data_IF_473536334360
#
_entry.id   IF_473536334360
#
_cell.length_a   1.000
_cell.length_b   1.000
_cell.length_c   1.000
_cell.angle_alpha   90.00
_cell.angle_beta   90.00
_cell.angle_gamma   90.00
#
_symmetry.space_group_name_H-M   'P 1'
#
loop_
_entity.id
_entity.type
_entity.pdbx_description
1 polymer ?
#
# COMPACT_ATOMS: atom_id res chain seq x y z
N UNK A 1 20.89 65.66 87.92
CA UNK A 1 19.63 64.44 87.91
C UNK A 1 18.68 64.60 87.61
N UNK A 2 17.74 63.72 86.95
CA UNK A 2 15.85 64.01 87.21
C UNK A 2 15.78 64.81 85.75
N UNK A 3 14.82 64.11 84.64
CA UNK A 3 14.02 63.07 84.44
C UNK A 3 13.31 63.34 83.18
N UNK A 4 12.90 62.37 82.14
CA UNK A 4 12.20 62.52 80.91
C UNK A 4 11.28 62.19 81.37
N UNK A 5 9.91 63.20 80.58
CA UNK A 5 8.64 62.64 80.66
C UNK A 5 8.59 63.40 79.10
N UNK A 6 8.11 63.45 78.12
CA UNK A 6 7.02 62.55 77.28
C UNK A 6 5.60 63.64 76.81
N UNK A 7 5.64 64.55 75.71
CA UNK A 7 4.58 65.32 75.41
C UNK A 7 3.75 64.05 74.60
N UNK A 8 3.11 63.36 74.86
CA UNK A 8 1.65 62.80 73.93
C UNK A 8 1.24 63.69 72.94
N UNK A 9 1.17 63.24 71.79
CA UNK A 9 0.36 63.78 70.28
C UNK A 9 0.13 62.56 69.82
N UNK A 10 -1.48 63.05 69.48
CA UNK A 10 -2.53 62.36 69.14
C UNK A 10 -2.45 62.00 68.16
N UNK A 11 -2.85 60.18 68.26
CA UNK A 11 -3.11 59.46 66.77
C UNK A 11 -3.92 60.31 65.75
N UNK A 12 -3.50 60.65 64.64
CA UNK A 12 -3.94 60.65 63.53
C UNK A 12 -3.61 59.60 62.49
N UNK A 13 -4.46 58.42 62.22
CA UNK A 13 -4.70 57.33 61.51
C UNK A 13 -4.89 57.78 60.33
N UNK A 14 -3.96 57.65 59.19
CA UNK A 14 -3.98 57.65 57.80
C UNK A 14 -4.27 56.11 57.21
N UNK A 15 -5.30 56.50 56.90
CA UNK A 15 -6.35 55.27 55.84
C UNK A 15 -5.18 54.05 55.43
N UNK A 16 -6.11 52.55 55.39
CA UNK A 16 -5.36 51.87 54.63
C UNK A 16 -5.37 51.94 53.57
N UNK A 17 -4.39 52.55 52.32
CA UNK A 17 -4.53 52.25 50.97
C UNK A 17 -4.96 50.92 50.36
N UNK A 18 -6.24 51.04 49.94
CA UNK A 18 -6.11 49.37 49.18
C UNK A 18 -6.18 49.73 47.84
N UNK A 19 -4.66 48.94 48.08
CA UNK A 19 -3.59 48.52 46.27
C UNK A 19 -4.17 47.27 46.71
N UNK A 20 -4.75 46.88 46.16
CA UNK A 20 -5.86 44.93 46.27
C UNK A 20 -5.63 44.98 44.56
N UNK A 21 -4.96 45.03 43.88
CA UNK A 21 -5.40 43.81 42.69
C UNK A 21 -4.37 43.98 41.62
N UNK A 22 -2.67 44.34 41.76
CA UNK A 22 -2.00 44.62 40.44
C UNK A 22 -0.88 43.79 40.72
N UNK A 23 -0.43 42.94 42.17
CA UNK A 23 0.71 42.24 41.84
C UNK A 23 0.49 40.46 41.73
N UNK A 24 -0.22 39.97 41.19
CA UNK A 24 -0.24 38.29 41.07
C UNK A 24 -0.82 38.41 39.32
N UNK A 25 -0.62 39.46 38.43
CA UNK A 25 -1.25 38.75 37.06
C UNK A 25 0.49 38.77 36.55
N UNK A 26 0.54 37.51 36.21
CA UNK A 26 1.89 37.27 35.68
C UNK A 26 1.88 37.08 34.17
N UNK A 27 2.48 37.09 32.98
CA UNK A 27 2.66 37.17 31.50
C UNK A 27 2.19 35.90 31.32
N UNK A 28 1.94 34.55 32.09
CA UNK A 28 1.78 33.13 32.04
C UNK A 28 0.00 33.36 31.65
N UNK A 29 -0.43 34.47 33.05
CA UNK A 29 -1.72 34.15 33.26
C UNK A 29 -2.52 34.97 31.94
N UNK A 30 -1.64 36.21 32.14
CA UNK A 30 -2.25 36.61 30.63
C UNK A 30 -2.30 36.03 29.71
N UNK A 31 -1.37 35.20 28.99
CA UNK A 31 -1.22 34.57 27.56
C UNK A 31 -2.25 33.22 27.71
N UNK A 32 -2.75 32.40 29.06
CA UNK A 32 -3.46 31.77 28.97
C UNK A 32 -4.72 32.14 29.37
N UNK A 33 -5.08 33.57 29.82
CA UNK A 33 -6.68 34.25 29.45
C UNK A 33 -6.71 34.53 27.82
N UNK A 34 -5.77 34.85 26.95
CA UNK A 34 -5.58 34.92 25.62
C UNK A 34 -6.16 34.34 24.98
N UNK A 35 -5.83 32.92 25.25
CA UNK A 35 -5.61 31.37 24.68
C UNK A 35 -7.15 31.19 24.46
N UNK A 36 -7.61 31.39 25.74
CA UNK A 36 -9.29 30.88 26.29
C UNK A 36 -9.90 31.72 25.59
N UNK A 37 -9.74 33.41 25.20
CA UNK A 37 -10.76 33.92 24.48
C UNK A 37 -10.73 33.83 22.66
N UNK A 38 -9.63 33.61 22.60
CA UNK A 38 -9.33 33.19 20.89
C UNK A 38 -9.88 31.30 20.76
N UNK A 39 -9.98 30.89 21.86
CA UNK A 39 -10.74 29.42 21.66
C UNK A 39 -12.65 29.46 21.92
N UNK A 40 -12.61 30.24 22.84
CA UNK A 40 -14.24 30.82 22.95
C UNK A 40 -14.33 31.14 21.58
N UNK A 41 -13.77 32.07 20.63
CA UNK A 41 -14.16 33.15 19.46
C UNK A 41 -14.32 32.05 18.38
N UNK A 42 -12.80 31.14 18.44
CA UNK A 42 -12.98 29.93 17.56
C UNK A 42 -14.21 29.13 17.18
N UNK A 43 -14.89 28.52 18.55
CA UNK A 43 -16.05 27.77 18.39
C UNK A 43 -17.16 28.62 17.77
N UNK A 44 -17.28 29.67 18.68
CA UNK A 44 -18.52 30.61 18.44
C UNK A 44 -18.88 31.21 16.93
N UNK A 45 -17.45 31.21 15.72
CA UNK A 45 -17.65 31.78 14.40
C UNK A 45 -17.72 30.29 14.13
N UNK A 46 -17.11 29.06 14.59
CA UNK A 46 -17.38 27.65 13.64
C UNK A 46 -19.08 27.25 13.77
N UNK A 47 -19.33 27.45 15.09
CA UNK A 47 -20.77 27.19 15.25
C UNK A 47 -21.67 28.05 14.01
N UNK A 48 -21.56 29.23 14.22
CA UNK A 48 -22.22 30.40 13.50
C UNK A 48 -21.79 30.21 12.39
N UNK A 49 -21.30 29.63 11.54
CA UNK A 49 -20.90 28.94 10.27
C UNK A 49 -22.14 27.79 10.44
N UNK A 50 -22.06 26.52 10.87
CA UNK A 50 -23.37 25.57 10.94
C UNK A 50 -24.51 26.04 10.69
N UNK A 51 -25.11 27.14 11.22
CA UNK A 51 -25.91 27.27 11.74
C UNK A 51 -26.82 28.34 10.37
N UNK A 52 -25.62 28.92 10.16
CA UNK A 52 -25.94 29.55 8.60
C UNK A 52 -26.06 28.56 7.46
N UNK A 53 -25.02 27.18 7.86
CA UNK A 53 -25.51 26.51 6.63
C UNK A 53 -26.44 25.82 6.84
N UNK A 54 -26.99 25.52 7.81
CA UNK A 54 -28.46 25.13 7.72
C UNK A 54 -29.74 25.73 7.28
N UNK A 55 -29.53 27.00 7.93
CA UNK A 55 -30.50 28.31 7.34
C UNK A 55 -30.12 27.89 5.44
N UNK A 56 -29.45 28.28 4.90
CA UNK A 56 -29.09 28.19 3.63
C UNK A 56 -29.63 26.77 3.00
N UNK A 57 -29.13 25.56 3.53
CA UNK A 57 -30.22 24.67 3.41
C UNK A 57 -31.76 24.75 3.14
N UNK A 58 -32.27 25.59 4.31
CA UNK A 58 -33.69 25.67 4.26
C UNK A 58 -33.93 26.53 3.28
N UNK A 59 -33.37 27.61 2.43
CA UNK A 59 -33.62 28.43 2.35
C UNK A 59 -33.36 28.09 0.39
N UNK A 60 -32.35 27.63 0.45
CA UNK A 60 -32.45 26.52 -1.32
C UNK A 60 -33.36 25.62 -1.35
N UNK A 61 -34.43 25.54 -0.67
CA UNK A 61 -35.45 24.54 -0.88
C UNK A 61 -36.78 25.33 -1.61
N UNK A 62 -36.84 26.81 -1.20
CA UNK A 62 -38.08 27.61 -1.28
C UNK A 62 -37.26 28.59 -2.45
N UNK A 63 -35.88 28.62 -3.04
CA UNK A 63 -35.91 29.29 -4.00
C UNK A 63 -35.87 28.77 -5.80
N UNK A 64 -36.32 29.50 -6.37
CA UNK A 64 -36.65 28.42 -7.65
C UNK A 64 -35.45 28.43 -8.17
N UNK A 65 -35.70 27.14 -9.37
CA UNK A 65 -34.36 26.32 -9.60
C UNK A 65 -33.76 27.73 -10.74
N UNK A 66 -32.58 27.73 -10.76
CA UNK A 66 -32.01 29.20 -11.39
C UNK A 66 -31.21 30.34 -10.67
N UNK A 67 -32.46 30.96 -9.82
CA UNK A 67 -32.36 32.00 -9.19
C UNK A 67 -31.47 31.87 -7.94
N UNK A 68 -30.79 30.95 -7.28
CA UNK A 68 -30.02 30.89 -5.98
C UNK A 68 -29.15 31.61 -6.04
N UNK A 69 -27.94 31.56 -7.36
CA UNK A 69 -26.83 32.50 -7.29
C UNK A 69 -27.20 34.25 -6.85
N UNK A 70 -28.14 34.54 -7.92
CA UNK A 70 -28.69 36.18 -7.62
C UNK A 70 -29.50 36.15 -5.93
N UNK A 71 -30.25 35.49 -5.61
CA UNK A 71 -30.75 35.33 -4.37
C UNK A 71 -29.78 35.64 -3.42
N UNK A 72 -28.39 34.79 -3.53
CA UNK A 72 -27.55 34.77 -2.49
C UNK A 72 -26.92 36.18 -2.14
N UNK A 73 -27.14 36.83 -3.61
CA UNK A 73 -25.75 38.25 -3.64
C UNK A 73 -27.08 39.44 -3.25
N UNK A 74 -28.43 38.93 -3.38
CA UNK A 74 -28.77 40.73 -3.11
C UNK A 74 -29.53 40.55 -1.14
N UNK A 75 -29.37 39.26 -1.13
CA UNK A 75 -30.24 38.84 0.34
C UNK A 75 -29.63 38.29 1.40
N UNK A 76 -28.24 37.91 1.08
CA UNK A 76 -27.15 37.49 1.90
C UNK A 76 -25.66 38.30 1.94
N UNK A 77 -25.49 38.78 1.20
CA UNK A 77 -23.85 39.08 0.47
C UNK A 77 -23.03 37.93 0.27
N UNK A 78 -23.76 36.60 0.00
CA UNK A 78 -22.28 35.40 -0.20
C UNK A 78 -22.54 35.32 -1.33
N UNK A 79 -20.90 34.74 -2.15
CA UNK A 79 -20.79 34.20 -3.35
C UNK A 79 -21.38 32.44 -2.65
N UNK A 80 -22.02 32.14 -4.38
CA UNK A 80 -22.00 30.37 -3.97
C UNK A 80 -21.16 29.62 -3.46
N UNK A 81 -19.84 29.96 -3.23
CA UNK A 81 -18.89 28.84 -2.83
C UNK A 81 -18.82 29.33 -1.29
N UNK A 82 -18.83 30.22 -0.93
CA UNK A 82 -18.95 30.86 0.62
C UNK A 82 -20.08 29.98 0.91
N UNK A 83 -21.33 30.19 0.18
CA UNK A 83 -22.61 29.61 0.96
C UNK A 83 -22.50 28.01 0.55
N UNK A 84 -21.89 27.81 -0.21
CA UNK A 84 -21.65 25.95 -0.10
C UNK A 84 -20.64 25.71 0.63
N UNK A 85 -19.90 26.41 1.16
CA UNK A 85 -18.89 25.76 2.15
C UNK A 85 -19.78 25.77 3.58
N UNK A 86 -20.80 26.73 3.93
CA UNK A 86 -21.55 26.42 5.03
C UNK A 86 -22.22 25.50 4.92
N UNK A 87 -23.15 25.36 4.00
CA UNK A 87 -23.90 24.01 3.61
C UNK A 87 -22.93 22.81 4.04
N UNK A 88 -21.97 22.88 3.39
CA UNK A 88 -21.09 21.78 3.68
C UNK A 88 -20.74 21.69 5.03
N UNK A 89 -20.03 22.26 5.64
CA UNK A 89 -19.85 22.36 7.16
C UNK A 89 -20.92 21.69 8.06
N UNK A 90 -22.37 22.57 7.37
CA UNK A 90 -23.60 22.20 8.54
C UNK A 90 -23.87 20.85 8.05
N UNK A 91 -23.45 20.14 7.34
CA UNK A 91 -23.94 18.73 7.29
C UNK A 91 -23.18 17.85 7.51
N UNK A 92 -21.96 18.02 7.72
CA UNK A 92 -20.58 16.86 8.25
C UNK A 92 -20.45 16.81 9.42
N UNK A 93 -20.08 17.95 9.83
CA UNK A 93 -19.23 18.67 11.43
C UNK A 93 -20.56 18.38 12.76
N UNK A 94 -21.86 18.01 12.49
CA UNK A 94 -23.29 18.26 12.79
C UNK A 94 -23.00 17.39 14.78
N UNK A 95 -21.95 16.18 14.79
CA UNK A 95 -21.91 14.84 15.30
C UNK A 95 -20.83 14.68 16.06
N UNK A 96 -19.38 15.43 15.44
CA UNK A 96 -17.81 14.82 16.15
C UNK A 96 -17.21 15.86 16.64
N UNK A 97 -17.13 15.43 17.99
CA UNK A 97 -16.41 16.09 19.11
C UNK A 97 -15.03 16.72 18.43
N UNK A 98 -14.38 15.95 17.92
CA UNK A 98 -13.04 16.04 17.80
C UNK A 98 -12.56 16.67 16.18
N UNK A 99 -14.07 17.73 15.55
CA UNK A 99 -14.13 18.44 14.71
C UNK A 99 -14.58 20.01 15.35
N UNK A 100 -15.27 19.70 16.58
CA UNK A 100 -15.95 20.77 17.33
C UNK A 100 -14.57 21.56 18.29
N UNK A 101 -13.41 21.43 17.93
CA UNK A 101 -12.21 22.08 18.46
C UNK A 101 -11.24 22.78 17.28
N UNK A 102 -11.86 23.18 15.98
CA UNK A 102 -11.49 23.34 14.90
C UNK A 102 -11.73 25.41 14.57
N UNK A 103 -11.19 25.98 14.08
CA UNK A 103 -11.38 27.24 13.64
C UNK A 103 -12.16 26.59 11.98
N UNK A 104 -13.11 27.31 11.98
CA UNK A 104 -14.09 28.10 10.25
C UNK A 104 -13.04 27.48 8.91
N UNK A 105 -11.63 28.39 9.25
CA UNK A 105 -10.99 28.40 8.15
C UNK A 105 -9.86 26.80 8.15
N UNK A 106 -9.97 26.07 9.44
CA UNK A 106 -9.98 24.71 9.40
C UNK A 106 -10.53 23.88 8.79
N UNK A 107 -12.07 23.58 9.24
CA UNK A 107 -13.07 22.75 8.89
C UNK A 107 -13.00 22.93 7.56
N UNK A 108 -13.41 24.53 6.67
CA UNK A 108 -13.06 24.50 5.47
C UNK A 108 -11.71 23.92 4.33
N UNK A 109 -10.86 23.81 5.20
CA UNK A 109 -9.36 22.91 4.18
C UNK A 109 -10.08 21.37 4.63
N UNK A 110 -10.06 21.11 5.42
CA UNK A 110 -11.05 19.46 5.75
C UNK A 110 -11.68 19.54 4.77
N UNK A 111 -12.85 20.15 3.75
CA UNK A 111 -13.44 19.47 3.12
C UNK A 111 -12.99 18.91 2.24
N UNK A 112 -11.69 19.16 1.21
CA UNK A 112 -11.33 18.26 0.77
C UNK A 112 -11.06 17.51 0.58
N UNK A 113 -11.00 16.52 1.65
CA UNK A 113 -10.70 15.21 2.09
C UNK A 113 -12.48 14.64 1.93
N UNK A 114 -12.37 13.31 1.48
CA UNK A 114 -13.48 12.64 1.76
C UNK A 114 -14.21 12.60 3.14
N UNK A 115 -15.42 12.54 3.49
CA UNK A 115 -15.65 12.73 4.28
C UNK A 115 -15.59 11.64 5.85
N UNK A 116 -15.50 10.56 5.62
CA UNK A 116 -15.02 9.21 5.70
C UNK A 116 -13.70 9.70 6.57
N UNK A 117 -12.75 10.54 6.02
CA UNK A 117 -11.21 10.11 6.12
C UNK A 117 -11.25 12.13 6.93
N UNK A 118 -12.11 12.68 7.03
CA UNK A 118 -11.82 14.18 8.04
C UNK A 118 -11.30 13.38 9.29
N UNK A 119 -12.21 13.16 9.80
CA UNK A 119 -11.76 12.43 11.01
C UNK A 119 -10.96 12.04 11.74
N UNK A 120 -10.67 10.74 11.54
CA UNK A 120 -9.61 9.98 11.17
C UNK A 120 -8.03 11.30 11.10
N UNK A 121 -8.12 12.24 9.73
CA UNK A 121 -7.15 13.22 9.30
C UNK A 121 -7.08 13.67 10.69
N UNK A 122 -8.01 14.82 11.12
CA UNK A 122 -7.92 15.55 12.52
C UNK A 122 -7.53 14.68 14.09
N UNK A 123 -7.66 13.24 14.19
CA UNK A 123 -7.18 12.63 15.28
C UNK A 123 -5.45 12.88 15.20
N UNK A 124 -5.05 11.71 13.88
CA UNK A 124 -3.82 11.40 14.09
C UNK A 124 -2.66 12.48 13.73
N UNK A 125 -3.00 13.74 12.84
CA UNK A 125 -2.19 15.02 12.62
C UNK A 125 -2.72 16.32 13.75
N UNK A 126 -3.27 15.83 14.82
CA UNK A 126 -3.71 16.79 15.97
C UNK A 126 -3.79 18.32 14.98
N UNK A 127 -4.50 18.13 14.07
CA UNK A 127 -5.09 19.48 13.30
C UNK A 127 -6.08 20.70 14.24
N UNK A 128 -6.34 19.88 15.54
CA UNK A 128 -6.79 21.27 16.15
C UNK A 128 -5.91 22.07 16.72
N UNK A 129 -4.33 22.02 16.35
CA UNK A 129 -3.06 22.81 17.13
C UNK A 129 -2.18 23.40 15.91
N UNK A 130 -2.34 22.87 14.80
CA UNK A 130 -2.06 22.96 13.31
C UNK A 130 -2.51 24.27 12.89
N UNK A 131 -1.94 25.36 12.78
CA UNK A 131 -2.06 26.32 11.70
C UNK A 131 -2.83 26.12 10.36
N UNK A 132 -3.81 26.87 10.13
CA UNK A 132 -4.60 26.60 8.65
C UNK A 132 -4.21 26.19 7.55
N UNK A 133 -2.34 26.66 7.46
CA UNK A 133 -1.26 26.97 6.25
C UNK A 133 -0.98 25.67 6.45
N UNK A 134 -0.61 24.99 7.67
CA UNK A 134 0.00 23.64 8.03
C UNK A 134 -0.86 22.54 7.76
N UNK A 135 -2.07 22.72 8.19
CA UNK A 135 -3.32 21.82 7.93
C UNK A 135 -2.99 21.43 6.33
N UNK A 136 -3.38 22.85 5.28
CA UNK A 136 -3.66 22.79 4.02
C UNK A 136 -2.25 22.01 3.49
N UNK A 137 -0.82 22.46 3.96
CA UNK A 137 0.29 21.44 3.58
C UNK A 137 -0.09 20.25 3.54
N UNK A 138 0.06 19.93 5.06
CA UNK A 138 -0.27 18.19 5.30
C UNK A 138 -1.76 17.49 4.21
N UNK A 139 -2.83 18.24 4.47
CA UNK A 139 -3.78 17.96 3.53
C UNK A 139 -3.36 17.29 2.05
N UNK A 140 -2.63 18.77 1.09
CA UNK A 140 -1.80 18.52 -0.11
C UNK A 140 -0.58 17.12 -0.62
N UNK A 141 -0.13 17.00 1.04
CA UNK A 141 1.02 15.93 0.88
C UNK A 141 0.42 14.55 1.21
N UNK A 142 -0.52 13.96 1.68
CA UNK A 142 -1.25 13.35 1.45
C UNK A 142 -2.02 12.53 0.49
N UNK A 143 -2.63 13.75 -0.29
CA UNK A 143 -3.51 13.34 -1.48
C UNK A 143 -2.00 13.36 -2.71
N UNK A 144 -0.94 14.07 -2.71
CA UNK A 144 -0.03 13.74 -3.76
C UNK A 144 0.54 12.18 -3.37
N UNK A 145 0.74 11.83 -1.95
CA UNK A 145 1.02 10.57 -1.56
C UNK A 145 0.48 9.39 -2.20
N UNK A 146 -0.91 9.60 -1.67
CA UNK A 146 -1.89 8.62 -2.31
C UNK A 146 -1.87 8.43 -4.07
N UNK A 147 -1.92 9.83 -4.31
CA UNK A 147 -1.51 9.68 -6.12
C UNK A 147 -0.30 8.86 -6.70
N UNK A 148 0.69 9.28 -5.89
CA UNK A 148 2.26 8.62 -6.28
C UNK A 148 1.32 7.00 -5.93
N UNK A 149 1.06 6.72 -4.91
CA UNK A 149 0.94 5.26 -4.39
C UNK A 149 0.06 4.84 -5.46
N UNK A 150 -1.33 5.02 -5.77
CA UNK A 150 -2.29 4.65 -7.07
C UNK A 150 -1.69 4.81 -8.25
N UNK A 151 -0.06 5.80 -8.79
CA UNK A 151 0.11 5.74 -10.12
C UNK A 151 1.21 4.35 -9.99
N UNK A 152 1.83 4.48 -8.85
CA UNK A 152 2.88 2.77 -8.66
C UNK A 152 2.16 1.40 -8.47
N UNK A 153 1.33 1.80 -8.22
CA UNK A 153 0.29 0.67 -8.13
C UNK A 153 -0.19 0.52 -9.66
N UNK A 154 -0.35 0.98 -10.47
CA UNK A 154 -1.37 1.19 -11.92
C UNK A 154 -0.05 0.66 -13.16
N UNK A 155 1.44 1.46 -12.79
CA UNK A 155 2.48 0.84 -13.44
C UNK A 155 3.10 -0.98 -12.87
N UNK A 156 3.21 -1.02 -11.75
CA UNK A 156 2.94 -2.44 -11.20
C UNK A 156 2.07 -3.17 -11.88
N UNK A 157 0.63 -3.21 -11.81
CA UNK A 157 -0.69 -4.07 -12.16
C UNK A 157 -0.13 -4.37 -13.79
N UNK A 158 -0.08 -3.07 -14.49
CA UNK A 158 0.69 -3.47 -16.37
C UNK A 158 1.73 -3.84 -16.20
N UNK A 159 2.63 -3.83 -15.59
CA UNK A 159 4.02 -4.67 -15.55
C UNK A 159 4.04 -6.19 -14.86
N UNK A 160 2.56 -6.29 -14.35
CA UNK A 160 2.37 -7.91 -14.24
C UNK A 160 1.62 -8.44 -14.81
N UNK A 161 0.74 -7.84 -15.70
CA UNK A 161 0.08 -8.06 -16.67
C UNK A 161 1.17 -8.30 -17.83
N UNK A 162 1.67 -7.50 -18.00
CA UNK A 162 2.55 -7.81 -19.48
C UNK A 162 3.32 -8.66 -19.42
N UNK A 163 4.15 -9.07 -18.04
CA UNK A 163 4.82 -10.38 -17.81
C UNK A 163 3.92 -11.92 -17.69
N UNK A 164 2.97 -11.87 -17.78
CA UNK A 164 2.11 -13.13 -17.81
C UNK A 164 1.48 -13.18 -18.92
N UNK A 165 1.22 -12.54 -19.86
CA UNK A 165 0.86 -12.55 -21.21
C UNK A 165 2.10 -13.23 -21.98
N UNK A 166 3.56 -12.63 -21.51
CA UNK A 166 4.47 -13.23 -22.67
C UNK A 166 4.90 -14.65 -22.13
N UNK A 167 4.61 -14.88 -20.33
CA UNK A 167 4.84 -16.08 -20.45
C UNK A 167 3.71 -16.99 -20.81
N UNK A 168 2.20 -16.90 -20.91
CA UNK A 168 1.18 -17.51 -21.21
C UNK A 168 1.45 -17.61 -23.05
N UNK A 169 2.00 -16.77 -23.81
CA UNK A 169 2.47 -17.08 -24.77
C UNK A 169 3.37 -17.92 -25.27
N UNK A 170 4.71 -17.91 -24.37
CA UNK A 170 6.01 -18.70 -24.19
C UNK A 170 5.41 -19.73 -23.96
N UNK A 171 4.29 -20.23 -23.06
CA UNK A 171 4.11 -21.50 -22.33
C UNK A 171 2.83 -22.15 -23.38
N UNK A 172 2.42 -21.51 -24.09
CA UNK A 172 1.06 -22.20 -25.17
C UNK A 172 2.37 -22.67 -26.64
N UNK A 173 3.23 -21.89 -26.64
CA UNK A 173 4.10 -22.23 -27.97
C UNK A 173 4.91 -23.31 -27.75
N UNK A 174 5.66 -23.21 -26.75
CA UNK A 174 6.62 -24.68 -25.95
C UNK A 174 5.27 -25.69 -26.22
N UNK A 175 4.39 -25.65 -25.76
CA UNK A 175 3.54 -26.86 -25.60
C UNK A 175 3.10 -27.22 -26.67
N UNK A 176 2.57 -26.44 -27.77
CA UNK A 176 2.04 -26.47 -29.41
C UNK A 176 3.69 -27.34 -29.86
N UNK A 177 4.88 -26.90 -29.97
CA UNK A 177 6.07 -27.74 -30.57
C UNK A 177 6.34 -28.93 -29.75
N UNK A 178 5.70 -29.17 -28.53
CA UNK A 178 6.03 -30.49 -27.73
C UNK A 178 4.86 -31.03 -28.53
N UNK A 179 4.21 -30.72 -28.52
CA UNK A 179 2.75 -32.01 -28.88
C UNK A 179 2.46 -32.21 -30.37
N UNK A 180 3.05 -31.29 -31.01
CA UNK A 180 3.54 -31.73 -32.73
C UNK A 180 4.52 -32.98 -32.74
N UNK A 181 5.92 -32.60 -31.63
CA UNK A 181 6.87 -33.48 -32.07
C UNK A 181 6.65 -34.79 -31.05
N UNK A 182 5.78 -34.86 -30.44
CA UNK A 182 5.14 -36.14 -29.82
C UNK A 182 3.87 -36.95 -31.39
N UNK A 183 3.49 -36.21 -31.50
CA UNK A 183 2.20 -36.77 -32.66
C UNK A 183 3.49 -37.47 -33.40
N UNK A 184 4.01 -36.62 -34.06
CA UNK A 184 5.07 -37.28 -35.20
C UNK A 184 6.04 -38.63 -34.74
N UNK A 185 6.49 -38.86 -33.40
CA UNK A 185 6.75 -39.59 -32.29
C UNK A 185 5.81 -41.00 -33.07
N UNK A 186 4.55 -40.77 -32.67
CA UNK A 186 3.13 -41.78 -32.28
C UNK A 186 2.97 -41.84 -34.02
N UNK A 187 3.44 -40.82 -35.04
CA UNK A 187 3.17 -41.58 -36.32
C UNK A 187 4.07 -42.29 -36.40
N UNK A 188 5.46 -42.09 -36.70
CA UNK A 188 6.54 -42.97 -36.75
C UNK A 188 6.41 -43.99 -35.82
N UNK A 189 6.30 -44.32 -35.07
CA UNK A 189 6.06 -45.80 -34.19
C UNK A 189 5.09 -46.53 -34.76
N UNK A 190 3.83 -46.05 -35.40
CA UNK A 190 2.83 -46.54 -36.00
C UNK A 190 3.58 -47.28 -37.56
N UNK A 191 4.14 -46.15 -37.61
CA UNK A 191 4.77 -46.82 -39.28
C UNK A 191 5.61 -47.61 -38.98
N UNK A 192 6.75 -47.73 -37.84
CA UNK A 192 7.92 -49.05 -37.54
C UNK A 192 6.57 -50.23 -37.51
N UNK A 193 5.80 -50.16 -36.64
CA UNK A 193 4.61 -51.52 -36.55
C UNK A 193 4.44 -52.02 -37.94
N UNK A 194 4.20 -51.06 -38.68
CA UNK A 194 3.14 -51.83 -40.34
C UNK A 194 4.55 -52.05 -40.84
N UNK A 195 5.55 -51.55 -40.79
CA UNK A 195 7.26 -52.02 -41.57
C UNK A 195 7.77 -53.48 -40.80
N UNK A 196 7.25 -53.49 -39.71
CA UNK A 196 7.92 -54.69 -38.97
C UNK A 196 6.92 -56.55 -39.51
N UNK A 197 5.69 -55.32 -39.17
CA UNK A 197 4.52 -56.77 -39.73
C UNK A 197 4.75 -57.33 -41.39
N UNK A 198 5.21 -55.57 -42.22
CA UNK A 198 5.57 -56.37 -43.23
C UNK A 198 6.41 -57.19 -43.55
N UNK A 199 7.71 -57.20 -42.63
CA UNK A 199 8.59 -57.82 -42.89
C UNK A 199 8.36 -59.18 -42.76
N UNK A 200 7.79 -59.10 -41.33
CA UNK A 200 6.98 -60.73 -41.28
C UNK A 200 6.83 -61.68 -41.56
N UNK A 201 5.76 -60.40 -42.63
CA UNK A 201 4.89 -61.31 -43.82
C UNK A 201 5.67 -61.92 -44.57
N UNK A 202 6.68 -61.22 -45.74
CA UNK A 202 7.63 -61.69 -46.03
C UNK A 202 8.72 -62.30 -45.76
N UNK A 203 8.65 -62.62 -44.71
CA UNK A 203 9.56 -63.80 -44.01
C UNK A 203 9.16 -65.16 -44.51
N UNK A 204 7.63 -65.21 -43.69
CA UNK A 204 6.87 -66.25 -43.43
C UNK A 204 6.77 -66.27 -45.38
N UNK A 205 6.78 -66.01 -46.12
CA UNK A 205 6.19 -66.37 -48.00
C UNK A 205 7.72 -66.54 -48.09
N UNK A 206 8.42 -66.17 -47.81
CA UNK A 206 10.48 -66.98 -48.02
C UNK A 206 10.24 -68.25 -47.95
N UNK A 207 9.77 -68.35 -46.55
CA UNK A 207 9.97 -69.87 -46.12
C UNK A 207 9.27 -70.90 -46.88
N UNK A 208 7.43 -70.20 -47.16
CA UNK A 208 6.40 -70.90 -47.76
C UNK A 208 7.38 -71.38 -49.41
N UNK A 209 7.60 -70.01 -50.06
CA UNK A 209 8.17 -70.14 -51.38
C UNK A 209 9.53 -71.40 -51.36
N UNK A 210 10.37 -71.29 -50.39
CA UNK A 210 11.97 -72.54 -50.57
C UNK A 210 11.32 -73.86 -49.75
N UNK A 211 10.23 -73.81 -49.23
CA UNK A 211 9.82 -74.98 -48.32
C UNK A 211 9.07 -75.75 -49.86
N UNK A 212 8.41 -74.91 -50.48
CA UNK A 212 7.55 -75.66 -51.77
C UNK A 212 8.17 -75.83 -52.99
N UNK A 213 9.17 -75.95 -52.92
CA UNK A 213 10.62 -75.92 -54.33
C UNK A 213 10.05 -74.62 -55.25
N UNK A 214 9.30 -73.91 -54.92
CA UNK A 214 8.98 -72.57 -56.01
C UNK A 214 10.03 -72.11 -56.94
N UNK A 215 9.27 -71.56 -57.64
CA UNK A 215 10.29 -70.77 -58.70
C UNK A 215 11.32 -69.65 -58.38
N UNK A 216 13.01 -70.18 -58.61
CA UNK A 216 14.12 -69.58 -58.12
C UNK A 216 13.99 -67.68 -58.54
N UNK A 217 13.42 -67.47 -59.37
CA UNK A 217 13.37 -66.03 -59.79
C UNK A 217 12.43 -65.46 -58.71
N UNK A 218 11.33 -66.47 -58.45
CA UNK A 218 9.64 -65.80 -57.68
C UNK A 218 10.98 -65.61 -56.24
N UNK A 219 10.72 -66.64 -55.95
CA UNK A 219 11.85 -66.61 -54.30
C UNK A 219 12.85 -65.11 -54.56
N UNK A 220 13.61 -65.11 -55.73
CA UNK A 220 14.75 -64.11 -55.36
C UNK A 220 13.95 -62.16 -55.23
N UNK A 221 13.14 -62.23 -55.82
CA UNK A 221 11.80 -60.95 -56.33
C UNK A 221 11.52 -61.02 -54.42
N UNK A 222 10.72 -61.88 -53.68
CA UNK A 222 10.28 -61.78 -53.03
C UNK A 222 11.65 -61.58 -51.82
N UNK A 223 12.94 -62.00 -51.74
CA UNK A 223 13.87 -61.60 -51.12
C UNK A 223 14.00 -60.55 -50.98
N UNK A 224 14.09 -59.62 -52.57
CA UNK A 224 14.75 -57.94 -52.37
C UNK A 224 13.84 -57.06 -51.78
N UNK A 225 12.49 -57.74 -52.21
CA UNK A 225 11.47 -56.72 -51.50
C UNK A 225 11.41 -56.91 -50.09
N UNK A 226 11.52 -58.16 -48.72
CA UNK A 226 12.04 -58.79 -47.52
C UNK A 226 13.36 -57.46 -47.59
N UNK A 227 14.26 -57.66 -48.06
CA UNK A 227 15.88 -56.51 -48.23
C UNK A 227 15.18 -55.17 -47.69
N UNK A 228 14.28 -54.67 -48.55
CA UNK A 228 13.66 -53.23 -49.09
C UNK A 228 12.91 -52.60 -47.57
N UNK A 229 12.09 -53.76 -46.85
CA UNK A 229 11.02 -53.63 -46.11
C UNK A 229 11.93 -53.33 -44.75
N UNK A 230 13.08 -54.34 -44.77
CA UNK A 230 14.09 -54.66 -43.41
C UNK A 230 14.60 -53.56 -43.38
N UNK A 231 15.28 -52.73 -44.67
CA UNK A 231 15.83 -51.28 -44.75
C UNK A 231 14.60 -50.14 -44.26
N UNK A 232 13.86 -50.23 -44.52
CA UNK A 232 12.78 -49.23 -44.12
C UNK A 232 12.09 -49.34 -42.49
N UNK A 233 12.20 -50.49 -42.18
CA UNK A 233 11.90 -50.83 -40.54
C UNK A 233 13.06 -49.92 -39.90
N UNK A 234 14.32 -50.37 -40.43
CA UNK A 234 15.78 -49.84 -39.83
C UNK A 234 15.92 -48.69 -39.91
N UNK A 235 15.41 -48.03 -40.93
CA UNK A 235 15.49 -46.23 -40.98
C UNK A 235 14.18 -45.43 -40.24
N UNK A 236 13.14 -46.28 -39.83
CA UNK A 236 12.16 -45.92 -39.18
C UNK A 236 12.55 -45.88 -37.52
N UNK A 237 13.34 -46.85 -37.37
CA UNK A 237 14.04 -47.36 -36.03
C UNK A 237 14.66 -45.96 -35.96
N UNK A 238 15.46 -46.02 -36.58
CA UNK A 238 16.66 -45.01 -36.61
C UNK A 238 15.38 -43.20 -36.15
N UNK A 239 14.72 -43.06 -37.12
CA UNK A 239 13.49 -41.81 -36.57
C UNK A 239 13.39 -41.67 -35.70
N UNK A 240 12.68 -42.86 -34.57
CA UNK A 240 12.39 -43.21 -33.32
C UNK A 240 13.30 -42.61 -32.69
N UNK A 241 14.38 -43.40 -32.38
CA UNK A 241 15.77 -42.77 -31.69
C UNK A 241 15.95 -41.24 -32.13
N UNK A 242 16.00 -40.81 -32.64
CA UNK A 242 15.96 -39.45 -33.04
C UNK A 242 14.71 -38.55 -32.97
N UNK A 243 14.13 -38.69 -32.98
CA UNK A 243 12.37 -37.73 -32.06
C UNK A 243 12.52 -37.91 -30.66
N UNK A 244 13.01 -39.35 -30.43
CA UNK A 244 12.72 -39.52 -28.83
C UNK A 244 14.19 -38.64 -28.50
N UNK A 245 15.07 -38.83 -28.80
CA UNK A 245 16.06 -37.87 -28.73
C UNK A 245 15.85 -36.14 -28.31
N UNK A 246 15.37 -36.23 -29.35
CA UNK A 246 14.85 -34.49 -29.67
C UNK A 246 13.83 -34.05 -28.32
N UNK A 247 13.05 -35.01 -28.29
CA UNK A 247 11.92 -34.85 -27.01
C UNK A 247 12.72 -34.53 -25.86
N UNK A 248 14.05 -35.31 -25.42
CA UNK A 248 14.47 -35.40 -23.85
C UNK A 248 15.39 -33.84 -23.68
N UNK A 249 15.57 -33.71 -24.97
CA UNK A 249 16.34 -32.11 -25.30
C UNK A 249 15.15 -31.22 -25.00
N UNK A 250 14.15 -31.32 -26.03
CA UNK A 250 12.67 -29.90 -25.84
C UNK A 250 12.76 -29.96 -24.44
N UNK A 251 12.48 -30.75 -23.55
CA UNK A 251 12.18 -30.89 -22.04
C UNK A 251 13.33 -30.58 -21.25
N UNK A 252 14.19 -30.26 -21.37
CA UNK A 252 15.62 -30.15 -20.82
C UNK A 252 15.68 -28.15 -21.00
N UNK A 253 15.65 -28.18 -22.24
CA UNK A 253 15.59 -26.54 -22.66
C UNK A 253 14.09 -25.64 -22.33
N UNK A 254 12.95 -26.32 -22.30
CA UNK A 254 11.92 -25.86 -21.59
C UNK A 254 11.94 -25.73 -20.16
N UNK A 255 13.10 -26.88 -19.02
CA UNK A 255 13.12 -26.49 -18.11
C UNK A 255 13.89 -25.46 -17.35
N UNK A 256 14.92 -25.11 -18.56
CA UNK A 256 16.42 -24.23 -18.37
C UNK A 256 15.32 -22.93 -18.20
N UNK A 257 14.21 -22.82 -19.67
CA UNK A 257 14.06 -21.68 -20.32
C UNK A 257 13.26 -21.13 -19.05
N UNK A 258 12.06 -22.02 -18.40
CA UNK A 258 11.29 -21.86 -17.12
C UNK A 258 12.24 -21.08 -16.20
N UNK A 259 13.44 -21.86 -15.78
CA UNK A 259 14.02 -21.62 -14.44
C UNK A 259 14.71 -20.31 -14.90
N UNK A 260 15.08 -20.18 -15.96
CA UNK A 260 16.09 -18.79 -16.37
C UNK A 260 15.07 -17.86 -16.09
N UNK A 261 13.75 -17.72 -16.56
CA UNK A 261 12.71 -16.60 -17.01
C UNK A 261 12.09 -16.22 -15.15
N UNK A 262 12.12 -17.66 -14.57
CA UNK A 262 11.76 -17.62 -13.19
C UNK A 262 13.20 -16.54 -12.16
N UNK A 263 14.16 -16.85 -12.36
CA UNK A 263 15.34 -16.23 -12.12
C UNK A 263 15.36 -15.02 -11.97
N UNK A 264 15.43 -14.50 -13.98
CA UNK A 264 15.04 -12.80 -14.27
C UNK A 264 13.81 -12.07 -13.77
N UNK A 265 12.53 -12.86 -13.42
CA UNK A 265 11.60 -12.21 -12.95
C UNK A 265 12.21 -11.99 -11.32
N UNK A 266 12.44 -12.75 -10.66
CA UNK A 266 12.92 -12.46 -9.69
C UNK A 266 13.62 -10.98 -8.93
N UNK A 267 14.57 -11.17 -10.03
CA UNK A 267 15.88 -10.07 -9.88
C UNK A 267 14.85 -9.01 -10.59
N UNK A 268 14.12 -8.80 -11.44
CA UNK A 268 13.48 -7.42 -11.60
C UNK A 268 12.64 -7.07 -10.78
N UNK A 269 11.53 -8.06 -9.90
CA UNK A 269 11.04 -7.82 -8.79
C UNK A 269 11.69 -6.92 -7.49
N UNK A 270 12.96 -7.63 -7.67
CA UNK A 270 13.70 -7.06 -6.48
C UNK A 270 14.30 -6.00 -6.74
N UNK A 271 15.02 -5.46 -8.40
CA UNK A 271 15.28 -4.39 -8.40
C UNK A 271 13.98 -2.99 -8.05
N UNK A 272 12.68 -3.54 -8.48
CA UNK A 272 11.57 -2.81 -8.34
C UNK A 272 11.39 -2.40 -6.94
N UNK A 273 11.70 -3.91 -6.10
CA UNK A 273 11.42 -3.13 -4.27
C UNK A 273 12.35 -2.48 -3.74
N UNK A 274 13.68 -2.70 -3.97
CA UNK A 274 14.57 -1.30 -4.07
C UNK A 274 14.52 0.09 -4.54
N UNK A 275 13.79 0.16 -5.90
CA UNK A 275 13.18 1.57 -5.95
C UNK A 275 12.06 1.74 -5.46
N UNK A 276 11.29 0.92 -5.08
CA UNK A 276 10.22 1.47 -4.12
C UNK A 276 10.97 1.97 -2.93
N UNK A 277 11.67 1.11 -2.24
CA UNK A 277 12.23 1.78 -0.95
C UNK A 277 12.93 2.84 -0.80
N UNK A 278 13.52 2.98 -1.79
CA UNK A 278 14.36 4.50 -2.00
C UNK A 278 13.42 5.13 -2.43
N UNK A 279 12.57 5.30 -3.42
CA UNK A 279 11.48 6.36 -3.39
C UNK A 279 10.62 6.52 -2.12
N UNK A 280 10.62 5.91 -1.18
CA UNK A 280 9.87 5.96 0.00
C UNK A 280 10.76 6.60 1.20
N UNK A 281 12.42 6.14 1.18
CA UNK A 281 12.72 7.03 2.02
C UNK A 281 13.55 7.93 1.46
N UNK A 282 13.51 8.59 0.15
CA UNK A 282 13.33 9.71 -0.11
C UNK A 282 12.18 10.81 0.40
N UNK A 283 10.85 10.35 0.36
CA UNK A 283 9.84 11.07 0.57
C UNK A 283 9.61 11.02 2.06
N UNK A 284 10.18 10.15 3.33
CA UNK A 284 10.33 10.36 4.57
C UNK A 284 11.36 11.20 4.74
N UNK A 285 12.57 11.38 4.15
CA UNK A 285 13.59 12.38 4.51
C UNK A 285 12.93 13.53 3.81
N UNK A 286 12.38 13.72 2.68
CA UNK A 286 11.99 15.41 2.56
C UNK A 286 10.79 15.88 3.94
N UNK A 287 9.55 14.91 3.85
CA UNK A 287 8.79 14.85 5.39
C UNK A 287 9.53 15.43 6.32
N UNK A 288 10.38 14.56 7.08
CA UNK A 288 11.60 14.94 8.45
C UNK A 288 11.81 16.45 8.22
N UNK A 289 12.19 16.65 7.20
CA UNK A 289 13.09 17.91 6.49
C UNK A 289 11.55 18.82 6.58
N UNK A 290 10.55 18.96 6.12
CA UNK A 290 9.49 20.07 6.44
C UNK A 290 9.00 19.76 7.91
N UNK A 291 8.95 18.65 8.84
CA UNK A 291 8.26 19.02 9.97
C UNK A 291 9.81 19.40 10.83
N UNK A 292 11.01 19.07 10.31
CA UNK A 292 12.03 20.01 11.13
C UNK A 292 12.21 21.46 10.56
N UNK A 293 11.35 21.98 9.80
CA UNK A 293 11.22 23.49 9.69
C UNK A 293 9.91 23.88 10.45
N UNK A 294 9.13 23.18 10.97
CA UNK A 294 7.92 23.72 11.81
C UNK A 294 8.48 23.54 13.07
N UNK A 295 7.69 24.47 13.90
CA UNK A 295 8.62 24.73 15.20
C UNK A 295 8.19 23.96 16.39
N UNK A 296 8.60 22.53 16.10
CA UNK A 296 7.91 21.91 17.21
C UNK A 296 9.13 20.41 17.16
N UNK A 297 10.36 20.63 16.42
CA UNK A 297 10.99 19.96 16.01
C UNK A 297 11.12 18.72 17.25
N UNK A 298 11.36 19.13 18.57
CA UNK A 298 11.69 17.97 19.43
C UNK A 298 10.42 17.54 20.13
N UNK A 299 9.17 17.53 20.21
CA UNK A 299 7.83 17.15 19.95
C UNK A 299 7.73 16.07 18.66
N UNK A 300 8.24 16.32 17.62
CA UNK A 300 7.81 15.30 16.76
C UNK A 300 8.94 14.44 16.80
N UNK A 301 10.08 14.43 16.93
CA UNK A 301 11.46 13.74 17.07
C UNK A 301 11.11 12.47 18.46
N UNK A 302 10.47 13.30 19.45
CA UNK A 302 9.77 12.15 20.29
C UNK A 302 8.55 11.23 20.43
N UNK A 303 7.56 11.73 19.43
CA UNK A 303 6.30 11.44 18.51
C UNK A 303 7.20 10.33 17.58
N UNK A 304 8.16 10.53 16.67
CA UNK A 304 8.25 9.32 15.45
C UNK A 304 8.95 8.29 16.67
N UNK A 305 9.87 8.65 17.47
CA UNK A 305 10.69 7.98 18.49
C UNK A 305 9.67 6.81 19.02
N UNK A 306 8.76 7.66 19.66
CA UNK A 306 7.63 6.76 20.40
C UNK A 306 6.99 5.63 19.55
N UNK A 307 6.53 6.30 18.08
CA UNK A 307 6.01 5.42 17.11
C UNK A 307 6.93 4.29 16.75
N UNK A 308 8.02 4.50 16.57
CA UNK A 308 9.19 3.43 16.40
C UNK A 308 9.24 2.56 18.16
N UNK A 309 9.24 3.06 18.56
CA UNK A 309 9.10 1.36 19.71
C UNK A 309 7.88 0.88 19.80
N UNK A 310 6.80 1.51 19.46
CA UNK A 310 5.92 0.79 19.62
C UNK A 310 5.31 -0.14 18.76
N UNK A 311 6.26 -0.05 17.44
CA UNK A 311 5.70 -0.84 15.75
C UNK A 311 6.73 -2.13 16.32
N UNK A 312 8.50 -1.91 16.88
CA UNK A 312 8.97 -2.64 16.93
C UNK A 312 8.89 -3.57 18.23
N UNK A 313 7.83 -2.88 19.29
CA UNK A 313 7.51 -3.47 20.29
C UNK A 313 6.55 -4.56 19.67
N UNK A 314 5.48 -4.63 19.47
CA UNK A 314 4.18 -4.93 18.20
C UNK A 314 4.97 -6.17 17.60
N UNK A 315 6.43 -6.10 16.71
CA UNK A 315 7.00 -7.14 15.92
C UNK A 315 7.61 -8.30 17.31
N UNK A 316 8.19 -7.32 18.13
CA UNK A 316 8.72 -8.20 19.44
C UNK A 316 8.17 -9.39 20.26
N UNK A 317 6.58 -8.39 20.25
CA UNK A 317 5.69 -9.74 21.23
C UNK A 317 5.16 -10.62 19.75
N UNK A 318 4.89 -10.23 19.18
CA UNK A 318 4.64 -11.18 17.73
C UNK A 318 5.93 -12.48 17.34
N UNK A 319 6.96 -12.27 17.47
CA UNK A 319 8.06 -12.84 17.13
C UNK A 319 8.74 -13.78 18.55
N UNK A 320 7.88 -13.26 20.22
CA UNK A 320 8.35 -14.12 20.97
C UNK A 320 6.95 -15.06 21.33
N UNK A 321 5.83 -15.09 20.49
CA UNK A 321 4.80 -15.21 20.65
C UNK A 321 5.39 -16.76 19.42
N UNK A 322 5.88 -16.41 19.25
CA UNK A 322 5.88 -17.48 17.74
C UNK A 322 6.94 -18.73 17.84
N UNK A 323 7.72 -18.27 19.24
CA UNK A 323 8.91 -19.43 19.72
C UNK A 323 7.68 -20.85 20.47
N UNK A 324 8.14 -21.67 20.10
CA UNK A 324 8.01 -23.02 20.05
C UNK A 324 8.27 -23.59 21.61
N UNK A 325 9.54 -23.37 22.19
CA UNK A 325 9.77 -23.87 23.81
C UNK A 325 9.36 -22.64 24.91
N UNK A 326 9.24 -23.44 25.59
CA UNK A 326 7.92 -22.21 26.79
C UNK A 326 9.33 -21.61 27.31
N UNK A 327 9.71 -22.62 28.17
CA UNK A 327 10.93 -21.97 28.83
C UNK A 327 11.54 -20.68 28.51
N UNK A 328 11.88 -20.72 27.17
CA UNK A 328 12.89 -19.63 26.01
C UNK A 328 11.84 -18.61 25.50
N UNK A 329 10.37 -18.23 25.83
CA UNK A 329 9.38 -17.90 25.54
C UNK A 329 9.13 -17.05 26.64
N UNK A 330 9.11 -17.64 28.43
CA UNK A 330 8.84 -17.32 29.38
C UNK A 330 9.83 -15.87 29.55
N UNK A 331 11.34 -16.68 29.55
CA UNK A 331 12.73 -15.79 29.96
C UNK A 331 12.93 -14.64 29.03
N UNK A 332 12.42 -14.43 27.26
CA UNK A 332 12.21 -13.25 26.68
C UNK A 332 10.90 -12.69 27.06
N UNK A 333 10.03 -13.19 27.54
CA UNK A 333 8.96 -12.38 28.12
C UNK A 333 9.21 -11.32 29.41
N UNK A 334 10.23 -12.16 30.36
CA UNK A 334 10.42 -11.30 31.83
C UNK A 334 11.59 -10.45 31.04
N UNK A 335 12.32 -10.58 29.90
CA UNK A 335 13.46 -9.50 29.27
C UNK A 335 12.72 -7.92 29.34
N UNK A 336 11.55 -8.46 27.81
CA UNK A 336 10.64 -7.45 27.79
C UNK A 336 9.59 -6.83 28.31
N UNK A 337 9.63 -7.05 29.30
CA UNK A 337 9.30 -6.67 30.79
C UNK A 337 10.07 -6.11 31.96
N UNK A 338 10.75 -6.43 31.69
CA UNK A 338 11.97 -5.42 32.42
C UNK A 338 12.45 -3.96 31.39
N UNK A 339 12.50 -4.05 29.60
CA UNK A 339 12.20 -3.04 29.04
C UNK A 339 11.39 -2.12 29.48
N UNK A 340 10.22 -2.52 29.26
CA UNK A 340 8.84 -2.00 29.60
C UNK A 340 8.76 -1.20 31.28
N UNK A 341 9.58 -2.14 31.83
CA UNK A 341 9.55 -1.12 32.96
C UNK A 341 10.62 -0.27 33.28
N UNK A 342 11.55 -0.36 32.64
CA UNK A 342 12.27 0.70 32.33
C UNK A 342 12.00 2.05 31.78
N UNK A 343 11.30 2.10 30.41
CA UNK A 343 10.43 2.89 29.96
C UNK A 343 9.45 3.53 30.74
N UNK A 344 8.65 2.70 31.80
CA UNK A 344 7.55 3.24 31.99
C UNK A 344 8.14 3.88 33.32
N UNK A 345 9.59 3.78 33.74
CA UNK A 345 10.19 4.72 34.92
C UNK A 345 10.95 5.85 34.29
N UNK A 346 11.15 6.20 32.98
CA UNK A 346 11.49 7.47 32.33
C UNK A 346 10.25 8.37 32.29
N UNK A 347 9.32 8.08 32.55
CA UNK A 347 8.05 9.07 32.22
C UNK A 347 7.02 8.91 33.55
#
# INVERSE_FOLDING_TARGET
MSEAIAKQDVAIIPAPVVDTSLSTRSVEVIAAEIRSIDDQARKVVLQSAIDIGHRLHEAKTLVAHGEWGEWLKTNVNYSQSTAGNFMKIATDYQSTPALSNLSYSQAVALLSLPAEDRETFVEENNAAEMSTRELQAAIKEKQELERKLAQQKEQYDKWAKGQKEQFDKLSAQEKSERDALYEQYQLETNLRQAQEDRVRELEQEVEKAQNAGGDVKETAKIKTELRKAEKAASDSKKKIEELGSAMKQKEAELEQTVTARLAEQRLELEKQAVEKEKGLNEQLAKLNQQLDRSNNEAFLKAKLQLQQIISQGDVLVKAIADIKEPEEQVKLKEAAKIVADKLKALF
#
